data_IF_475698960736
#
_entry.id   IF_475698960736
#
_cell.length_a   1.000
_cell.length_b   1.000
_cell.length_c   1.000
_cell.angle_alpha   90.00
_cell.angle_beta   90.00
_cell.angle_gamma   90.00
#
_symmetry.space_group_name_H-M   'P 1'
#
loop_
_entity.id
_entity.type
_entity.pdbx_description
1 polymer ?
#
# COMPACT_ATOMS: atom_id res chain seq x y z
N UNK A 1 -59.36 -26.41 16.69
CA UNK A 1 -57.77 -26.75 17.02
C UNK A 1 -57.02 -25.93 16.66
N UNK A 2 -57.37 -24.74 16.60
CA UNK A 2 -56.74 -23.89 17.54
C UNK A 2 -55.35 -23.62 17.33
N UNK A 3 -55.25 -22.22 16.76
CA UNK A 3 -53.96 -21.54 16.54
C UNK A 3 -53.81 -20.55 17.63
N UNK A 4 -52.58 -21.01 18.18
CA UNK A 4 -52.12 -19.95 19.82
C UNK A 4 -51.05 -18.77 19.02
N UNK A 5 -51.89 -17.45 19.09
CA UNK A 5 -51.27 -16.60 18.55
C UNK A 5 -50.37 -16.29 19.99
N UNK A 6 -48.74 -16.21 19.57
CA UNK A 6 -48.08 -15.74 20.25
C UNK A 6 -47.39 -14.03 20.24
N UNK A 7 -48.01 -13.35 21.29
CA UNK A 7 -48.18 -11.86 21.45
C UNK A 7 -46.29 -11.63 21.84
N UNK A 8 -45.31 -12.01 21.30
CA UNK A 8 -43.93 -10.89 21.48
C UNK A 8 -44.00 -9.82 21.75
N UNK A 9 -44.25 -8.98 23.32
CA UNK A 9 -44.27 -7.92 23.73
C UNK A 9 -43.17 -7.46 23.47
N UNK A 10 -43.03 -5.75 22.91
CA UNK A 10 -41.97 -5.15 22.85
C UNK A 10 -41.97 -4.70 24.22
N UNK A 11 -40.92 -4.89 25.43
CA UNK A 11 -40.42 -4.56 26.10
C UNK A 11 -39.41 -3.12 25.81
N UNK A 12 -39.36 -2.18 25.24
CA UNK A 12 -38.80 -1.17 25.49
C UNK A 12 -38.33 -0.94 26.44
N UNK A 13 -37.17 -1.42 27.07
CA UNK A 13 -36.67 -1.11 28.11
C UNK A 13 -35.76 -0.42 27.67
N UNK A 14 -35.51 1.51 27.59
CA UNK A 14 -34.45 2.61 27.67
C UNK A 14 -34.05 2.54 29.26
N UNK A 15 -32.90 1.69 29.14
CA UNK A 15 -31.70 1.99 30.51
C UNK A 15 -31.54 3.19 30.12
N UNK A 16 -31.62 4.24 31.03
CA UNK A 16 -31.31 5.62 30.67
C UNK A 16 -29.62 5.09 31.46
N UNK A 17 -28.63 5.13 31.31
CA UNK A 17 -27.47 5.59 32.44
C UNK A 17 -27.82 6.30 33.56
N UNK A 18 -27.96 5.99 34.79
CA UNK A 18 -27.73 7.25 35.62
C UNK A 18 -26.77 7.50 35.61
N UNK A 19 -25.92 8.69 34.91
CA UNK A 19 -25.15 9.18 34.50
C UNK A 19 -25.33 10.66 36.01
N UNK A 20 -24.98 9.66 37.05
CA UNK A 20 -24.28 10.85 37.98
C UNK A 20 -23.27 11.58 37.47
N UNK A 21 -23.72 12.82 36.54
CA UNK A 21 -22.50 13.71 36.13
C UNK A 21 -21.94 14.16 37.31
N UNK A 22 -20.83 13.95 37.51
CA UNK A 22 -20.43 15.15 38.57
C UNK A 22 -20.69 16.54 38.43
N UNK A 23 -21.25 17.41 39.05
CA UNK A 23 -21.98 18.54 39.31
C UNK A 23 -20.83 19.36 39.65
N UNK A 24 -20.31 20.15 38.17
CA UNK A 24 -18.95 20.95 37.75
C UNK A 24 -19.26 22.08 39.05
N UNK A 25 -17.99 21.83 39.53
CA UNK A 25 -18.18 23.52 40.56
C UNK A 25 -18.12 24.68 39.91
N UNK A 26 -18.51 25.83 40.01
CA UNK A 26 -18.65 26.77 39.21
C UNK A 26 -17.66 27.41 39.57
N UNK A 27 -16.79 27.41 40.07
CA UNK A 27 -15.19 27.80 39.77
C UNK A 27 -14.53 26.96 38.44
N UNK A 28 -14.87 25.76 37.71
CA UNK A 28 -14.45 24.89 36.50
C UNK A 28 -15.37 25.78 35.38
N UNK A 29 -16.28 26.46 35.58
CA UNK A 29 -16.74 27.18 34.27
C UNK A 29 -16.29 28.38 34.20
N UNK A 30 -15.19 28.54 35.51
CA UNK A 30 -14.59 30.51 35.22
C UNK A 30 -12.67 30.04 34.78
N UNK A 31 -12.70 28.67 34.49
CA UNK A 31 -11.00 28.36 34.05
C UNK A 31 -11.13 28.72 32.39
N UNK A 32 -9.82 28.98 31.98
CA UNK A 32 -10.20 29.45 30.90
C UNK A 32 -9.89 27.80 29.54
N UNK A 33 -10.54 28.09 28.92
CA UNK A 33 -10.56 26.59 28.18
C UNK A 33 -8.98 26.42 27.88
N UNK A 34 -8.98 25.04 28.32
CA UNK A 34 -7.63 24.59 27.90
C UNK A 34 -8.05 23.67 26.66
N UNK A 35 -6.90 23.93 25.79
CA UNK A 35 -7.41 23.34 24.53
C UNK A 35 -6.96 21.66 24.47
N UNK A 36 -7.61 20.95 24.16
CA UNK A 36 -7.46 19.79 24.08
C UNK A 36 -6.26 19.50 22.73
N UNK A 37 -4.98 18.99 23.43
CA UNK A 37 -3.94 18.57 22.56
C UNK A 37 -3.12 18.02 21.99
N UNK A 38 -4.59 16.42 22.14
CA UNK A 38 -4.35 15.74 21.23
C UNK A 38 -4.22 15.44 19.79
N UNK A 39 -4.17 14.66 19.02
CA UNK A 39 -4.03 14.39 17.40
C UNK A 39 -5.63 14.29 17.30
N UNK A 40 -6.23 15.18 16.20
CA UNK A 40 -7.37 14.87 15.88
C UNK A 40 -7.89 13.78 15.24
N UNK A 41 -8.97 13.80 14.83
CA UNK A 41 -9.14 12.20 13.77
C UNK A 41 -8.90 12.68 12.51
N UNK A 42 -8.53 13.49 12.28
CA UNK A 42 -7.98 14.02 10.88
C UNK A 42 -6.37 14.44 10.56
N UNK A 43 -5.72 14.56 11.85
CA UNK A 43 -4.61 14.40 11.67
C UNK A 43 -3.37 13.74 11.14
N UNK A 44 -2.23 14.43 10.56
CA UNK A 44 -1.27 13.43 9.83
C UNK A 44 -0.29 12.74 10.34
N UNK A 45 -0.82 11.42 10.70
CA UNK A 45 -0.04 10.49 11.93
C UNK A 45 0.79 9.62 11.07
N UNK A 46 1.32 8.27 12.26
CA UNK A 46 1.86 7.21 11.12
C UNK A 46 0.95 6.14 11.04
N UNK A 47 -0.47 6.42 11.87
CA UNK A 47 -1.53 5.52 11.85
C UNK A 47 -2.66 6.13 10.39
N UNK A 48 -2.50 7.25 10.37
CA UNK A 48 -3.23 7.72 8.97
C UNK A 48 -2.45 7.69 7.75
N UNK A 49 -1.17 7.22 8.03
CA UNK A 49 -0.23 7.00 6.67
C UNK A 49 -0.50 5.81 6.65
N UNK A 50 -0.67 5.08 7.65
CA UNK A 50 -0.45 3.55 7.45
C UNK A 50 -2.24 3.26 6.98
N UNK A 51 -3.57 4.03 7.49
CA UNK A 51 -4.57 4.06 6.54
C UNK A 51 -4.54 4.43 5.34
N UNK A 52 -3.44 5.30 4.85
CA UNK A 52 -4.00 5.71 3.28
C UNK A 52 -4.64 6.76 3.32
N UNK A 53 -5.05 7.22 4.60
CA UNK A 53 -6.11 8.40 4.61
C UNK A 53 -5.49 9.78 4.42
N UNK A 54 -6.69 10.70 3.84
CA UNK A 54 -6.51 11.87 3.82
C UNK A 54 -6.45 12.63 4.86
N UNK A 55 -5.80 13.44 5.34
CA UNK A 55 -5.27 14.46 6.80
C UNK A 55 -4.73 15.33 6.45
N UNK A 56 -4.61 16.35 7.70
CA UNK A 56 -4.14 17.65 7.92
C UNK A 56 -2.90 17.59 8.86
N UNK A 57 -2.33 18.64 8.63
CA UNK A 57 -0.71 18.93 9.07
C UNK A 57 -1.34 19.99 10.25
N UNK A 58 -1.02 19.61 11.57
CA UNK A 58 -1.51 20.57 12.78
C UNK A 58 -0.61 20.67 13.81
N UNK A 59 0.70 19.96 13.62
CA UNK A 59 1.36 19.94 14.69
C UNK A 59 2.18 21.22 14.85
N UNK A 60 2.45 21.94 15.64
CA UNK A 60 3.27 23.37 15.79
C UNK A 60 4.54 23.12 16.62
N UNK A 61 5.87 23.00 15.33
CA UNK A 61 6.56 22.89 15.49
C UNK A 61 7.53 23.66 15.23
N UNK A 62 8.68 25.07 16.01
CA UNK A 62 8.92 25.84 15.61
C UNK A 62 10.83 25.42 14.51
N UNK A 63 10.80 25.79 13.82
CA UNK A 63 12.46 25.85 13.16
C UNK A 63 13.26 26.50 14.27
N UNK A 64 14.55 25.68 14.12
CA UNK A 64 16.16 25.92 14.45
C UNK A 64 16.66 26.02 14.02
N UNK A 65 17.83 26.13 13.98
CA UNK A 65 18.83 25.96 13.31
C UNK A 65 19.31 24.75 12.64
N UNK A 66 19.91 24.25 11.41
CA UNK A 66 20.17 23.11 10.55
C UNK A 66 20.85 22.29 11.63
N UNK A 67 20.77 20.79 12.56
CA UNK A 67 21.32 20.21 12.74
C UNK A 67 21.65 18.55 12.08
N UNK A 68 22.46 18.22 11.75
CA UNK A 68 23.31 16.81 11.36
C UNK A 68 22.26 15.87 12.45
N UNK A 69 22.37 15.79 13.72
CA UNK A 69 21.72 14.91 14.98
C UNK A 69 20.50 14.64 14.60
N UNK A 70 19.92 16.28 14.95
CA UNK A 70 18.43 15.99 14.11
C UNK A 70 17.92 15.61 12.97
N UNK A 71 18.44 15.86 11.72
CA UNK A 71 18.39 14.97 10.58
C UNK A 71 18.66 13.48 10.75
N UNK A 72 19.27 13.15 11.42
CA UNK A 72 19.98 11.68 11.42
C UNK A 72 18.33 10.93 12.64
N UNK A 73 18.40 12.15 13.27
CA UNK A 73 16.93 11.25 14.40
C UNK A 73 15.70 11.39 13.57
N UNK A 74 15.36 12.27 13.07
CA UNK A 74 14.16 12.39 12.18
C UNK A 74 14.04 11.18 11.01
N UNK A 75 15.40 10.53 10.16
CA UNK A 75 15.46 9.50 9.18
C UNK A 75 15.00 8.12 9.97
N UNK A 76 16.21 7.96 11.61
CA UNK A 76 15.73 7.15 12.45
C UNK A 76 14.46 6.68 12.65
N UNK A 77 13.92 7.75 13.12
CA UNK A 77 12.48 7.65 13.40
C UNK A 77 11.21 6.61 12.44
N UNK A 78 11.43 7.01 11.49
CA UNK A 78 10.76 6.85 10.36
C UNK A 78 11.32 5.30 9.82
N UNK A 79 12.59 5.31 9.88
CA UNK A 79 13.87 3.54 9.53
C UNK A 79 13.11 3.17 10.49
N UNK A 80 12.91 3.45 12.25
CA UNK A 80 12.50 2.40 12.83
C UNK A 80 11.06 2.05 13.17
N UNK A 81 10.00 2.37 12.34
CA UNK A 81 8.75 2.31 11.48
C UNK A 81 8.47 1.31 10.33
N UNK A 82 9.30 1.17 9.46
CA UNK A 82 9.39 1.00 8.45
C UNK A 82 8.63 -0.40 8.09
N UNK A 83 9.65 -1.46 8.47
CA UNK A 83 8.74 -3.30 8.97
C UNK A 83 7.54 -3.21 9.39
N UNK A 84 6.82 -2.69 10.05
CA UNK A 84 5.72 -2.44 10.87
C UNK A 84 4.48 -2.22 9.79
N UNK A 85 4.67 -0.81 9.03
CA UNK A 85 4.28 -0.34 8.21
C UNK A 85 4.14 -1.22 6.90
N UNK A 86 5.28 -1.63 6.30
CA UNK A 86 5.35 -2.66 5.51
C UNK A 86 4.72 -4.06 5.32
N UNK A 87 4.94 -4.50 6.33
CA UNK A 87 4.09 -5.76 7.22
C UNK A 87 2.64 -5.63 7.39
N UNK A 88 1.85 -4.32 7.48
CA UNK A 88 0.65 -4.44 7.71
C UNK A 88 -0.03 -4.08 6.12
N UNK A 89 0.70 -3.41 5.57
CA UNK A 89 0.55 -2.60 3.91
C UNK A 89 0.54 -4.19 3.39
N UNK A 90 1.28 -4.72 3.52
CA UNK A 90 0.97 -5.66 2.86
C UNK A 90 -0.17 -6.67 3.04
N UNK A 91 -0.25 -7.44 4.59
CA UNK A 91 -1.08 -7.90 5.29
C UNK A 91 -2.90 -7.57 5.08
N UNK A 92 -3.01 -6.26 4.94
CA UNK A 92 -4.36 -5.56 5.13
C UNK A 92 -4.58 -6.09 3.76
N UNK A 93 -4.42 -6.29 2.65
CA UNK A 93 -4.44 -6.24 1.07
C UNK A 93 -4.72 -7.89 1.16
N UNK A 94 -3.90 -9.05 2.05
CA UNK A 94 -3.81 -10.09 1.71
C UNK A 94 -4.69 -10.85 2.74
N UNK A 95 -5.42 -10.41 3.31
CA UNK A 95 -6.46 -10.93 4.23
C UNK A 95 -5.71 -11.18 5.32
N UNK A 96 -4.17 -10.87 5.68
CA UNK A 96 -2.95 -11.57 7.08
C UNK A 96 -2.29 -12.34 6.21
N UNK A 97 -2.32 -12.51 4.88
CA UNK A 97 -1.23 -13.98 4.55
C UNK A 97 -0.26 -12.64 4.65
N UNK A 98 1.08 -13.30 5.41
CA UNK A 98 2.24 -12.79 4.94
C UNK A 98 2.90 -12.83 3.40
N UNK A 99 3.35 -12.11 2.68
CA UNK A 99 4.58 -11.59 1.68
C UNK A 99 5.96 -11.55 1.95
N UNK A 100 6.84 -12.13 2.41
CA UNK A 100 8.22 -11.32 3.10
C UNK A 100 8.82 -10.98 1.56
N UNK A 101 8.78 -11.49 0.49
CA UNK A 101 9.09 -10.81 -1.04
C UNK A 101 8.83 -9.12 -0.85
N UNK A 102 7.30 -8.94 -1.00
CA UNK A 102 6.96 -7.61 -0.88
C UNK A 102 7.24 -7.13 0.32
N UNK A 103 7.29 -7.51 1.09
CA UNK A 103 7.66 -7.10 2.62
C UNK A 103 8.91 -6.05 2.88
N UNK A 104 9.84 -6.86 2.07
CA UNK A 104 11.09 -6.42 1.97
C UNK A 104 10.98 -5.67 0.95
N UNK A 105 10.72 -5.71 -0.63
CA UNK A 105 10.94 -4.75 -1.61
C UNK A 105 10.23 -3.72 -0.41
N UNK A 106 9.14 -3.43 0.14
CA UNK A 106 8.54 -2.20 0.90
C UNK A 106 9.48 -1.67 1.93
N UNK A 107 10.11 -2.33 2.00
CA UNK A 107 11.40 -1.88 3.58
C UNK A 107 12.42 -1.05 2.74
N UNK A 108 12.79 -1.71 1.64
CA UNK A 108 14.02 -0.77 0.92
C UNK A 108 12.91 0.50 0.39
N UNK A 109 12.31 0.77 -0.82
CA UNK A 109 11.71 1.80 -1.02
C UNK A 109 11.61 2.66 0.34
N UNK A 110 11.19 2.26 1.20
CA UNK A 110 10.73 2.94 2.40
C UNK A 110 11.52 4.04 2.28
N UNK A 111 12.77 2.82 3.02
CA UNK A 111 14.05 3.25 3.52
C UNK A 111 14.48 4.01 2.25
N UNK A 112 14.47 3.91 1.39
CA UNK A 112 15.02 4.77 0.06
C UNK A 112 13.92 6.34 0.46
N UNK A 113 12.91 6.33 0.70
CA UNK A 113 11.93 7.86 0.48
C UNK A 113 12.00 8.48 1.59
N UNK A 114 12.75 7.89 3.08
CA UNK A 114 13.19 8.09 4.37
C UNK A 114 14.62 8.97 4.15
N UNK A 115 15.31 8.42 2.83
CA UNK A 115 16.29 9.28 3.28
C UNK A 115 16.43 11.47 2.77
N UNK A 116 15.10 11.50 2.37
CA UNK A 116 14.66 13.06 2.44
C UNK A 116 13.99 13.46 3.10
N UNK A 117 13.67 12.68 4.37
CA UNK A 117 12.99 13.01 5.55
C UNK A 117 13.51 14.00 6.73
N UNK A 118 14.83 14.74 6.52
CA UNK A 118 15.44 15.26 7.18
C UNK A 118 15.15 16.23 8.30
N UNK A 119 14.54 17.21 6.66
CA UNK A 119 14.16 18.17 7.12
C UNK A 119 15.36 18.85 7.12
N UNK A 120 16.45 19.09 6.53
CA UNK A 120 17.66 19.36 6.74
C UNK A 120 18.37 19.24 8.67
N UNK A 121 17.66 19.20 9.68
CA UNK A 121 17.93 19.08 10.74
C UNK A 121 17.09 20.50 11.44
N UNK A 122 16.48 20.91 11.16
CA UNK A 122 15.92 22.55 11.18
C UNK A 122 14.28 22.13 11.83
N UNK A 123 13.74 21.14 12.15
CA UNK A 123 12.97 20.68 12.86
C UNK A 123 12.53 19.09 12.87
N UNK A 124 11.55 19.20 13.97
CA UNK A 124 11.12 17.39 14.16
C UNK A 124 10.33 16.98 12.88
N UNK A 125 10.83 15.62 12.69
CA UNK A 125 9.66 15.43 11.52
C UNK A 125 7.97 14.97 12.08
N UNK A 126 8.06 14.63 13.26
CA UNK A 126 6.77 14.59 14.58
C UNK A 126 7.04 15.27 15.89
N UNK A 127 5.50 15.46 16.29
CA UNK A 127 5.92 15.97 17.37
C UNK A 127 5.64 15.16 18.87
N UNK A 128 5.59 15.72 19.66
CA UNK A 128 5.53 14.64 20.92
C UNK A 128 4.37 13.25 21.23
N UNK A 129 3.25 14.02 20.00
CA UNK A 129 2.31 13.18 20.10
C UNK A 129 2.09 12.49 18.49
N UNK A 130 3.00 12.01 17.84
CA UNK A 130 3.05 11.68 16.82
C UNK A 130 2.71 11.72 15.54
N UNK A 131 2.55 13.24 14.95
CA UNK A 131 1.61 14.00 14.41
C UNK A 131 2.94 14.57 13.47
N UNK A 132 2.66 14.28 11.93
CA UNK A 132 3.99 14.98 11.13
C UNK A 132 3.94 16.72 11.22
N UNK A 133 5.08 17.32 11.49
CA UNK A 133 5.52 18.46 10.75
C UNK A 133 4.90 18.88 9.57
N UNK A 134 4.43 20.47 9.91
CA UNK A 134 3.62 20.82 8.56
C UNK A 134 5.11 21.14 7.23
N UNK A 135 6.48 21.14 7.39
CA UNK A 135 7.61 20.90 6.92
C UNK A 135 8.15 19.84 6.59
N UNK A 136 7.53 18.54 7.14
CA UNK A 136 7.43 16.91 6.52
C UNK A 136 6.13 16.67 5.30
N UNK A 137 5.78 17.51 4.67
CA UNK A 137 4.68 16.81 4.02
C UNK A 137 5.17 16.46 3.01
N UNK A 138 6.32 16.74 2.43
CA UNK A 138 6.62 16.12 0.83
C UNK A 138 7.45 14.33 2.03
N UNK A 139 7.80 14.57 2.33
CA UNK A 139 8.50 13.37 3.01
C UNK A 139 7.27 12.20 3.30
N UNK A 140 6.52 13.02 4.29
CA UNK A 140 5.04 12.19 4.29
C UNK A 140 3.94 11.55 2.87
N UNK A 141 3.99 12.11 2.04
CA UNK A 141 3.77 12.17 0.92
C UNK A 141 4.67 10.87 -0.22
N UNK A 142 5.46 11.12 0.45
CA UNK A 142 7.07 10.18 -0.70
C UNK A 142 6.61 8.38 0.07
N UNK A 143 6.63 8.61 1.24
CA UNK A 143 6.27 7.15 2.41
C UNK A 143 4.81 6.99 1.68
N UNK A 144 3.93 7.44 1.84
CA UNK A 144 2.75 7.23 1.56
C UNK A 144 2.47 6.73 0.14
N UNK A 145 3.20 7.02 -0.94
CA UNK A 145 3.39 6.73 -2.23
C UNK A 145 3.94 4.88 -2.05
N UNK A 146 4.78 4.89 -1.54
CA UNK A 146 5.68 3.85 -1.46
C UNK A 146 4.61 2.91 -0.91
N UNK A 147 3.76 3.44 0.14
CA UNK A 147 3.05 2.31 0.81
C UNK A 147 1.38 1.78 0.04
N UNK A 148 1.06 2.55 -0.67
CA UNK A 148 0.33 2.80 -1.77
C UNK A 148 0.52 1.87 -3.09
N UNK A 149 2.32 1.93 -3.86
CA UNK A 149 2.11 1.00 -4.18
C UNK A 149 2.64 -0.19 -4.19
N UNK A 150 3.00 -0.58 -2.97
CA UNK A 150 3.22 -1.89 -2.68
C UNK A 150 1.57 -2.32 -2.28
N UNK A 151 0.91 -1.37 -1.36
CA UNK A 151 -0.69 -2.28 -1.70
C UNK A 151 -1.53 -3.05 -3.20
N UNK A 152 -1.02 -1.78 -3.91
CA UNK A 152 -1.13 -2.27 -4.97
C UNK A 152 -0.75 -3.17 -6.05
N UNK A 153 0.79 -3.72 -5.99
CA UNK A 153 1.62 -4.76 -6.11
C UNK A 153 1.06 -6.17 -5.80
N UNK A 154 0.83 -5.85 -3.99
CA UNK A 154 0.07 -7.17 -3.58
C UNK A 154 -1.04 -7.48 -3.94
N UNK A 155 -2.19 -6.02 -4.72
CA UNK A 155 -3.14 -6.36 -5.30
C UNK A 155 -3.58 -7.46 -6.45
N UNK A 156 -2.28 -6.54 -7.59
CA UNK A 156 -2.51 -7.47 -8.93
C UNK A 156 -1.51 -8.00 -9.08
N UNK A 157 0.04 -8.04 -8.44
CA UNK A 157 0.77 -8.94 -8.92
C UNK A 157 1.15 -10.53 -8.27
N UNK A 158 0.56 -9.97 -7.01
CA UNK A 158 1.13 -11.20 -5.86
C UNK A 158 0.39 -12.61 -6.21
N UNK A 159 -0.74 -12.81 -6.90
CA UNK A 159 -1.31 -14.36 -7.62
C UNK A 159 -0.38 -15.05 -8.42
N UNK A 160 0.15 -14.08 -9.52
CA UNK A 160 0.84 -14.64 -10.43
C UNK A 160 2.46 -14.67 -10.15
N UNK A 161 2.75 -13.56 -9.31
CA UNK A 161 4.08 -14.41 -8.63
C UNK A 161 4.23 -14.99 -7.97
N UNK A 162 3.56 -15.24 -6.95
CA UNK A 162 3.65 -17.17 -6.35
C UNK A 162 3.21 -17.67 -7.40
N UNK A 163 2.40 -17.96 -8.52
CA UNK A 163 2.43 -19.13 -9.53
C UNK A 163 3.75 -19.09 -10.03
N UNK A 164 4.20 -18.32 -10.46
CA UNK A 164 5.38 -17.72 -11.54
C UNK A 164 6.99 -18.62 -10.44
N UNK A 165 7.09 -18.02 -8.94
CA UNK A 165 7.64 -18.41 -8.20
C UNK A 165 7.37 -20.34 -7.91
N UNK A 166 6.58 -20.83 -7.81
CA UNK A 166 6.01 -22.51 -7.50
C UNK A 166 6.33 -22.88 -9.22
N UNK A 167 6.09 -21.98 -10.05
CA UNK A 167 6.11 -23.11 -11.77
C UNK A 167 7.97 -22.90 -11.72
N UNK A 168 8.89 -22.37 -11.07
CA UNK A 168 10.02 -21.86 -11.33
C UNK A 168 10.37 -20.96 -12.53
N UNK A 169 9.57 -20.04 -12.83
CA UNK A 169 9.54 -19.12 -14.07
C UNK A 169 11.13 -18.48 -13.75
N UNK A 170 11.75 -17.81 -14.86
CA UNK A 170 12.90 -17.12 -14.88
C UNK A 170 12.23 -15.51 -14.51
N UNK A 171 13.15 -14.66 -13.35
CA UNK A 171 12.86 -13.54 -12.75
C UNK A 171 11.75 -13.46 -11.40
N UNK A 172 11.90 -14.48 -10.93
CA UNK A 172 11.15 -14.57 -9.43
C UNK A 172 11.61 -13.40 -8.93
N UNK A 173 11.08 -13.53 -7.31
CA UNK A 173 11.51 -12.55 -6.43
C UNK A 173 10.91 -11.44 -6.53
N UNK A 174 11.24 -10.46 -6.09
CA UNK A 174 10.95 -8.52 -6.08
C UNK A 174 10.95 -8.08 -7.18
N UNK A 175 11.88 -8.96 -8.30
CA UNK A 175 11.58 -8.11 -9.85
C UNK A 175 10.53 -8.65 -10.37
N UNK A 176 9.61 -10.01 -10.08
CA UNK A 176 8.45 -10.24 -10.66
C UNK A 176 7.49 -9.18 -10.35
N UNK A 177 7.48 -8.84 -9.08
CA UNK A 177 6.17 -7.54 -8.60
C UNK A 177 6.22 -6.51 -9.03
N UNK A 178 7.21 -6.10 -9.32
CA UNK A 178 8.01 -4.71 -10.10
C UNK A 178 7.78 -4.77 -12.06
N UNK A 179 8.03 -6.09 -12.69
CA UNK A 179 7.82 -6.20 -13.86
C UNK A 179 6.41 -6.42 -13.76
N UNK A 180 5.68 -7.21 -13.31
CA UNK A 180 4.43 -7.75 -13.55
C UNK A 180 3.44 -6.38 -13.10
N UNK A 181 3.53 -5.28 -12.32
CA UNK A 181 2.87 -4.25 -11.96
C UNK A 181 3.21 -3.27 -13.10
N UNK A 182 4.42 -3.12 -13.65
CA UNK A 182 4.32 -2.08 -15.04
C UNK A 182 4.69 -2.65 -16.32
N UNK A 183 4.09 -3.80 -15.84
CA UNK A 183 3.75 -4.42 -17.93
C UNK A 183 4.62 -4.48 -18.27
N UNK A 184 5.95 -4.57 -17.79
CA UNK A 184 7.39 -4.66 -18.10
C UNK A 184 8.31 -6.00 -17.86
N UNK A 185 7.15 -6.93 -18.43
CA UNK A 185 7.65 -8.29 -18.15
C UNK A 185 8.57 -8.74 -19.23
N UNK A 186 10.18 -9.33 -18.88
CA UNK A 186 10.71 -9.86 -20.29
C UNK A 186 9.82 -11.32 -21.04
N UNK A 187 10.28 -11.24 -22.67
CA UNK A 187 8.96 -12.38 -23.18
C UNK A 187 9.29 -13.96 -22.98
N UNK A 188 10.78 -14.00 -22.30
CA UNK A 188 10.98 -15.68 -21.60
C UNK A 188 10.10 -15.96 -20.42
N UNK A 189 9.78 -14.45 -19.73
CA UNK A 189 9.44 -14.80 -18.38
C UNK A 189 7.68 -14.99 -18.53
N UNK A 190 7.32 -13.75 -19.65
CA UNK A 190 5.66 -13.68 -20.28
C UNK A 190 5.58 -15.08 -20.99
N UNK A 191 6.32 -16.03 -21.39
CA UNK A 191 5.93 -17.43 -21.85
C UNK A 191 5.68 -18.06 -21.11
N UNK A 192 6.79 -18.34 -19.92
CA UNK A 192 6.44 -18.96 -19.00
C UNK A 192 5.20 -18.16 -17.85
N UNK A 193 4.80 -17.25 -17.77
CA UNK A 193 3.66 -17.03 -17.59
C UNK A 193 2.04 -17.34 -17.96
N UNK A 194 2.13 -16.98 -18.68
CA UNK A 194 1.34 -17.38 -20.24
C UNK A 194 1.04 -19.27 -20.37
N UNK A 195 2.16 -19.65 -19.96
CA UNK A 195 2.03 -21.28 -19.90
C UNK A 195 1.69 -22.18 -18.86
N UNK A 196 2.12 -21.25 -17.73
CA UNK A 196 1.94 -22.37 -16.21
C UNK A 196 1.21 -21.23 -15.09
N UNK A 197 0.97 -20.38 -15.63
CA UNK A 197 0.33 -19.25 -14.48
C UNK A 197 -0.41 -18.68 -15.29
N UNK A 198 -1.32 -19.12 -16.53
CA UNK A 198 -2.31 -17.98 -17.21
C UNK A 198 -3.95 -17.64 -16.15
N UNK A 199 -4.60 -18.61 -15.45
CA UNK A 199 -5.28 -18.08 -14.34
C UNK A 199 -4.74 -16.88 -13.40
N UNK A 200 -3.63 -17.37 -12.72
CA UNK A 200 -3.45 -16.53 -11.43
C UNK A 200 -2.95 -15.71 -12.23
N UNK A 201 -2.42 -15.42 -13.40
CA UNK A 201 -1.57 -13.84 -14.38
C UNK A 201 -2.53 -13.13 -15.02
N UNK A 202 -4.01 -13.60 -15.32
CA UNK A 202 -4.92 -13.39 -16.11
C UNK A 202 -5.46 -11.43 -16.09
N UNK A 203 -5.32 -10.78 -15.24
CA UNK A 203 -5.65 -9.42 -14.66
C UNK A 203 -4.34 -8.65 -15.01
N UNK A 204 -2.83 -9.56 -15.47
CA UNK A 204 -1.85 -8.44 -15.68
C UNK A 204 -1.15 -9.07 -16.88
N UNK A 205 -1.20 -10.48 -17.48
CA UNK A 205 -0.92 -10.49 -18.70
C UNK A 205 -1.51 -10.04 -19.57
N UNK A 206 -0.57 -9.19 -20.99
CA UNK A 206 -1.61 -8.21 -22.09
C UNK A 206 -2.45 -9.56 -23.12
N UNK A 207 -3.51 -9.04 -22.63
CA UNK A 207 -4.59 -9.41 -23.57
C UNK A 207 -3.78 -10.05 -25.30
N UNK A 208 -4.13 -11.17 -25.83
CA UNK A 208 -4.03 -11.56 -27.38
C UNK A 208 -3.95 -10.55 -27.81
N UNK A 209 -3.45 -9.83 -28.83
CA UNK A 209 -3.56 -9.30 -30.00
C UNK A 209 -4.45 -9.85 -31.14
N UNK A 210 -6.05 -9.25 -31.19
CA UNK A 210 -6.48 -10.03 -32.12
C UNK A 210 -5.85 -9.51 -33.41
N UNK A 211 -5.12 -10.38 -33.88
CA UNK A 211 -4.13 -10.65 -35.29
C UNK A 211 -2.78 -10.39 -35.10
N UNK A 212 -2.00 -10.98 -34.07
CA UNK A 212 -0.83 -11.60 -34.24
C UNK A 212 -0.66 -12.70 -34.69
N UNK A 213 -1.16 -13.25 -36.05
CA UNK A 213 -0.56 -14.33 -36.46
C UNK A 213 0.95 -15.00 -36.48
N UNK A 214 0.68 -16.18 -36.27
CA UNK A 214 1.94 -16.88 -36.06
C UNK A 214 3.01 -16.44 -36.77
N UNK A 215 4.24 -16.46 -36.75
CA UNK A 215 5.47 -16.02 -37.68
C UNK A 215 5.66 -17.34 -38.45
N UNK A 216 5.43 -17.49 -39.83
CA UNK A 216 5.29 -18.59 -40.60
C UNK A 216 6.75 -19.18 -40.57
N UNK A 217 6.82 -20.33 -40.05
CA UNK A 217 7.80 -21.32 -39.62
C UNK A 217 8.23 -21.68 -41.16
N UNK A 218 9.82 -21.84 -41.14
CA UNK A 218 10.69 -21.48 -41.85
C UNK A 218 10.43 -22.65 -43.32
N UNK A 219 9.32 -23.74 -42.55
CA UNK A 219 8.70 -24.57 -43.57
C UNK A 219 7.38 -24.16 -44.60
N UNK A 220 6.43 -23.10 -44.10
CA UNK A 220 5.94 -22.59 -45.70
C UNK A 220 6.82 -21.92 -46.61
N UNK A 221 7.88 -21.39 -46.12
CA UNK A 221 9.06 -20.69 -47.22
C UNK A 221 9.08 -21.59 -48.47
N UNK A 222 9.05 -22.45 -47.99
CA UNK A 222 9.60 -23.58 -49.26
C UNK A 222 8.44 -24.24 -50.08
N UNK A 223 7.27 -24.14 -49.59
CA UNK A 223 6.25 -24.71 -50.68
C UNK A 223 5.96 -23.67 -51.75
N UNK A 224 6.42 -22.49 -51.53
CA UNK A 224 5.61 -21.26 -52.73
C UNK A 224 6.98 -21.73 -53.48
N UNK A 225 8.06 -21.62 -53.60
CA UNK A 225 9.28 -22.06 -54.84
C UNK A 225 9.59 -22.97 -55.58
N UNK A 226 8.30 -22.74 -55.96
CA UNK A 226 8.51 -24.07 -57.65
C UNK A 226 7.95 -23.25 -58.75
N UNK A 227 9.25 -23.26 -59.50
CA UNK A 227 9.25 -22.09 -60.58
C UNK A 227 8.81 -23.17 -61.97
N UNK A 228 7.84 -23.39 -62.62
CA UNK A 228 6.89 -23.83 -63.79
C UNK A 228 7.75 -23.58 -64.92
N UNK A 229 8.67 -24.40 -65.50
CA UNK A 229 9.17 -24.49 -67.11
C UNK A 229 8.17 -24.13 -67.71
N UNK A 230 8.82 -22.71 -68.64
CA UNK A 230 8.22 -22.39 -69.71
C UNK A 230 9.46 -23.28 -70.86
N UNK A 231 8.24 -23.82 -71.95
CA UNK A 231 8.78 -24.67 -73.00
C UNK A 231 8.14 -24.04 -74.16
N UNK A 232 8.06 -23.42 -75.31
CA UNK A 232 8.02 -23.10 -76.49
C UNK A 232 7.82 -21.92 -76.80
#
# INVERSE_FOLDING_TARGET
MSMKAILVSLFLLGSAPDSSAPAIPPEALAAPPVADESPTAWSCTVDTLRAGKECVFEADLSAGAPSDSQDASNKKILQDVARALCTEAVGNIREGRPDATLTALCERRYITAVDQCGLEGTSFVVDAKGRFAPGARSCYRALANVLQEVQFMATVASPCCECAARANCPGTADRCYAEVAQQATAPQTQACLSDRCADACAVVLPLPRPGAHPAPTVQQRNRSASPGSASL
#
